data_IF_456391672074
#
_entry.id   IF_456391672074
#
_cell.length_a   1.000
_cell.length_b   1.000
_cell.length_c   1.000
_cell.angle_alpha   90.00
_cell.angle_beta   90.00
_cell.angle_gamma   90.00
#
_symmetry.space_group_name_H-M   'P 1'
#
loop_
_entity.id
_entity.type
_entity.pdbx_description
1 polymer ?
#
# COMPACT_ATOMS: atom_id res chain seq x y z
N UNK A 1 -10.76 12.35 1.47
CA UNK A 1 -11.20 10.87 1.19
C UNK A 1 -11.54 9.75 2.20
N UNK A 2 -12.60 9.93 2.45
CA UNK A 2 -13.36 8.73 3.43
C UNK A 2 -12.40 7.23 3.06
N UNK A 3 -11.61 6.99 5.15
CA UNK A 3 -11.26 5.76 5.01
C UNK A 3 -11.09 4.31 4.10
N UNK A 4 -12.55 4.09 3.92
CA UNK A 4 -13.06 3.11 2.98
C UNK A 4 -12.89 3.07 1.66
N UNK A 5 -13.06 4.57 1.04
CA UNK A 5 -12.71 4.52 -0.13
C UNK A 5 -11.29 4.19 -0.59
N UNK A 6 -10.12 5.18 0.55
CA UNK A 6 -9.08 4.93 -0.07
C UNK A 6 -8.20 3.61 0.16
N UNK A 7 -8.54 2.73 1.20
CA UNK A 7 -8.43 1.58 1.42
C UNK A 7 -8.81 0.52 0.16
N UNK A 8 -9.85 0.88 -0.60
CA UNK A 8 -10.26 0.25 -1.73
C UNK A 8 -9.55 0.82 -2.94
N UNK A 9 -9.02 2.07 -2.90
CA UNK A 9 -7.97 2.40 -3.88
C UNK A 9 -6.72 1.90 -3.79
N UNK A 10 -6.07 1.64 -2.45
CA UNK A 10 -5.24 1.24 -2.40
C UNK A 10 -4.79 -0.21 -2.58
N UNK A 11 -5.98 -0.90 -2.52
CA UNK A 11 -6.24 -2.50 -2.36
C UNK A 11 -5.83 -2.75 -4.27
N UNK A 12 -6.47 -1.60 -4.99
CA UNK A 12 -6.54 -1.93 -6.39
C UNK A 12 -5.18 -1.71 -7.09
N UNK A 13 -4.63 -0.74 -6.36
CA UNK A 13 -3.20 -0.67 -7.21
C UNK A 13 -2.43 -1.27 -6.45
N UNK A 14 -2.23 -2.16 -5.24
CA UNK A 14 -1.20 -3.53 -4.73
C UNK A 14 -1.53 -4.58 -5.63
N UNK A 15 -2.93 -4.81 -6.23
CA UNK A 15 -3.43 -6.03 -6.72
C UNK A 15 -2.54 -5.80 -8.76
N UNK A 16 -3.15 -4.48 -9.12
CA UNK A 16 -2.50 -3.88 -10.31
C UNK A 16 -0.92 -3.99 -10.19
N UNK A 17 0.06 -3.47 -9.33
CA UNK A 17 1.36 -3.74 -9.06
C UNK A 17 2.13 -5.28 -8.46
N UNK A 18 1.02 -6.15 -8.86
CA UNK A 18 1.08 -7.73 -8.74
C UNK A 18 1.04 -8.50 -7.61
N UNK A 19 0.57 -7.70 -6.43
CA UNK A 19 0.41 -8.27 -5.33
C UNK A 19 -0.83 -9.41 -5.59
N UNK A 20 -0.95 -10.73 -5.19
CA UNK A 20 -1.81 -12.20 -4.92
C UNK A 20 -3.33 -11.36 -4.51
N UNK A 21 -4.07 -11.24 -4.77
CA UNK A 21 -5.52 -10.76 -4.62
C UNK A 21 -5.56 -11.54 -3.39
N UNK A 22 -5.06 -13.10 -3.15
CA UNK A 22 -5.81 -14.15 -2.46
C UNK A 22 -5.32 -13.89 -0.90
N UNK A 23 -4.00 -13.24 -0.90
CA UNK A 23 -2.54 -13.53 -0.01
C UNK A 23 -2.58 -11.56 0.96
N UNK A 24 -3.85 -10.56 -0.15
CA UNK A 24 -3.60 -9.04 0.31
C UNK A 24 -4.56 -9.02 1.85
N UNK A 25 -3.80 -9.37 2.73
CA UNK A 25 -4.79 -8.88 3.73
C UNK A 25 -5.03 -7.11 3.96
N UNK A 26 -6.05 -7.11 5.10
CA UNK A 26 -7.02 -5.65 5.41
C UNK A 26 -5.71 -5.05 6.34
N UNK A 27 -4.71 -5.86 7.04
CA UNK A 27 -3.63 -5.45 7.76
C UNK A 27 -2.46 -4.48 6.74
N UNK A 28 -2.53 -5.31 5.32
CA UNK A 28 -1.52 -4.53 4.57
C UNK A 28 -1.95 -3.53 4.11
N UNK A 29 -3.46 -3.25 3.57
CA UNK A 29 -3.76 -2.10 3.37
C UNK A 29 -4.06 -1.13 4.44
N UNK A 30 -4.00 -1.15 5.88
CA UNK A 30 -3.72 -0.54 7.35
C UNK A 30 -2.22 0.04 6.96
N UNK A 31 -1.12 -0.60 7.02
CA UNK A 31 0.07 -0.29 6.61
C UNK A 31 0.16 0.81 5.33
N UNK A 32 -0.03 0.37 4.31
CA UNK A 32 -0.17 1.37 3.14
C UNK A 32 -0.87 2.28 3.31
N UNK A 33 -2.12 2.34 3.83
CA UNK A 33 -2.97 3.62 4.31
C UNK A 33 -1.88 4.67 5.34
N UNK A 34 -1.13 4.21 6.18
CA UNK A 34 -0.58 4.48 7.11
C UNK A 34 1.06 5.25 6.62
N UNK A 35 1.34 4.87 5.85
CA UNK A 35 2.21 6.15 4.46
C UNK A 35 1.51 7.11 3.98
N UNK A 36 0.41 7.25 3.67
CA UNK A 36 -1.02 8.04 3.20
C UNK A 36 -0.76 9.29 4.57
N UNK A 37 -1.14 8.44 5.50
CA UNK A 37 -1.51 9.60 6.74
C UNK A 37 -1.08 9.66 7.72
N UNK A 38 -0.03 9.07 7.99
CA UNK A 38 0.98 9.21 8.78
C UNK A 38 2.04 9.43 8.96
N UNK A 39 2.70 10.74 9.08
CA UNK A 39 4.11 11.83 8.68
C UNK A 39 5.38 11.19 9.26
N UNK A 40 5.43 10.09 10.40
CA UNK A 40 6.83 10.13 10.99
C UNK A 40 7.21 7.96 11.56
N UNK A 41 8.37 8.46 10.84
CA UNK A 41 8.53 6.90 10.92
C UNK A 41 7.99 6.00 9.58
N UNK A 42 8.20 6.67 8.66
CA UNK A 42 7.78 6.13 7.77
C UNK A 42 9.30 5.05 7.04
N UNK A 43 8.67 3.41 6.40
CA UNK A 43 9.74 3.21 5.95
C UNK A 43 8.52 2.06 4.67
N UNK A 44 9.81 1.35 3.56
CA UNK A 44 9.18 0.25 2.55
C UNK A 44 8.28 -0.59 3.78
N UNK A 45 6.61 -0.94 2.77
CA UNK A 45 5.90 -1.87 3.49
C UNK A 45 6.15 -2.72 2.05
N UNK A 46 6.92 -4.09 2.81
CA UNK A 46 6.37 -5.12 1.98
C UNK A 46 5.17 -5.94 1.91
N UNK A 47 4.86 -6.14 0.90
CA UNK A 47 3.28 -6.81 0.60
C UNK A 47 3.75 -7.80 0.02
N UNK A 48 2.88 -9.22 0.02
CA UNK A 48 2.32 -9.97 -1.03
C UNK A 48 3.38 -10.04 -2.75
N UNK A 49 3.57 -10.83 -2.93
CA UNK A 49 4.00 -11.50 -4.58
C UNK A 49 5.16 -10.10 -4.66
N UNK A 50 5.91 -9.87 -3.59
CA UNK A 50 7.18 -8.97 -3.87
C UNK A 50 6.65 -7.93 -4.44
N UNK A 51 5.99 -7.42 -3.69
CA UNK A 51 5.53 -5.71 -4.23
C UNK A 51 6.20 -5.25 -3.02
N UNK A 52 6.19 -3.97 -2.97
CA UNK A 52 6.41 -2.86 -2.32
C UNK A 52 6.27 -1.46 -2.16
N UNK A 53 5.48 -1.14 -1.28
CA UNK A 53 4.90 0.38 -1.18
C UNK A 53 6.02 1.02 -0.34
N UNK A 54 6.01 2.66 -0.99
CA UNK A 54 7.04 3.37 0.03
C UNK A 54 6.55 4.62 -0.78
N UNK A 55 6.72 5.78 0.22
CA UNK A 55 6.21 7.06 0.00
C UNK A 55 7.32 7.75 -0.35
N UNK A 56 7.36 8.23 -1.65
CA UNK A 56 8.60 9.40 -2.00
C UNK A 56 8.22 11.00 -2.68
N UNK A 57 8.43 11.61 -2.28
CA UNK A 57 8.14 12.93 -2.46
C UNK A 57 6.61 13.42 -2.02
N UNK A 58 6.37 13.13 -1.02
CA UNK A 58 4.95 13.18 -1.59
C UNK A 58 3.15 12.01 -2.14
N UNK A 59 4.30 11.12 -2.83
CA UNK A 59 3.79 10.49 -3.58
C UNK A 59 3.43 9.11 -2.90
N UNK A 60 2.73 8.16 -3.06
CA UNK A 60 2.86 6.72 -2.61
C UNK A 60 3.13 5.92 -4.16
N UNK A 61 4.27 5.08 -3.65
CA UNK A 61 5.01 4.22 -5.15
C UNK A 61 5.08 2.96 -4.45
N UNK A 62 4.12 2.42 -5.47
CA UNK A 62 4.12 0.46 -5.47
C UNK A 62 4.48 -0.02 -6.49
N UNK A 63 5.71 -0.91 -6.28
CA UNK A 63 6.77 -1.79 -7.28
C UNK A 63 6.56 -2.88 -6.91
N UNK A 64 6.82 -4.11 -8.13
CA UNK A 64 7.15 -4.98 -8.02
C UNK A 64 8.56 -5.21 -8.26
N UNK A 65 9.38 -6.45 -6.91
CA UNK A 65 10.85 -6.75 -7.31
C UNK A 65 10.76 -8.31 -8.09
#
# INVERSE_FOLDING_TARGET
>A
LPPAVRRRVLRRAAIEAGAPAGSLFARHIEEVDRLVTGWRGQGAINLPGRVVATRQGGRLVIRQG
#
